data_IF_666212432878
#
_entry.id   IF_666212432878
#
_cell.length_a   1.000
_cell.length_b   1.000
_cell.length_c   1.000
_cell.angle_alpha   90.00
_cell.angle_beta   90.00
_cell.angle_gamma   90.00
#
_symmetry.space_group_name_H-M   'P 1'
#
loop_
_entity.id
_entity.type
_entity.pdbx_description
1 polymer ?
#
# COMPACT_ATOMS: atom_id res chain seq x y z
N UNK A 1 28.81 -42.78 -94.49
CA UNK A 1 28.94 -41.34 -93.38
C UNK A 1 27.31 -40.59 -92.98
N UNK A 2 27.17 -41.41 -91.79
CA UNK A 2 25.82 -40.71 -90.91
C UNK A 2 25.71 -39.72 -90.15
N UNK A 3 25.01 -38.38 -90.53
CA UNK A 3 25.05 -37.21 -89.33
C UNK A 3 24.23 -37.57 -88.50
N UNK A 4 24.54 -37.37 -86.96
CA UNK A 4 23.63 -38.01 -85.72
C UNK A 4 23.84 -36.77 -85.10
N UNK A 5 22.52 -36.66 -84.48
CA UNK A 5 21.95 -35.29 -83.55
C UNK A 5 21.63 -36.04 -82.54
N UNK A 6 22.30 -35.77 -80.95
CA UNK A 6 22.01 -35.90 -79.95
C UNK A 6 20.51 -34.93 -79.08
N UNK A 7 19.48 -35.32 -78.58
CA UNK A 7 18.52 -34.18 -77.88
C UNK A 7 18.87 -33.55 -76.80
N UNK A 8 18.24 -32.83 -76.59
CA UNK A 8 19.00 -31.79 -75.16
C UNK A 8 19.76 -32.58 -73.81
N UNK A 9 18.83 -33.80 -73.43
CA UNK A 9 19.16 -34.69 -72.05
C UNK A 9 19.67 -35.68 -73.22
N UNK A 10 20.00 -35.78 -73.90
CA UNK A 10 20.53 -36.72 -74.83
C UNK A 10 22.82 -36.70 -75.18
N UNK A 11 23.17 -37.68 -74.68
CA UNK A 11 24.64 -37.33 -75.70
C UNK A 11 25.04 -38.66 -76.75
N UNK A 12 25.89 -38.54 -77.91
CA UNK A 12 26.29 -39.69 -78.42
C UNK A 12 27.44 -40.02 -77.87
N UNK A 13 27.68 -41.06 -77.90
CA UNK A 13 28.89 -42.32 -77.79
C UNK A 13 29.36 -42.76 -78.81
N UNK A 14 30.17 -42.84 -79.24
CA UNK A 14 31.01 -43.06 -80.39
C UNK A 14 32.55 -43.81 -80.11
N UNK A 15 32.27 -44.66 -80.77
CA UNK A 15 33.39 -46.21 -80.48
C UNK A 15 34.15 -46.48 -82.09
N UNK A 16 35.19 -47.35 -82.20
CA UNK A 16 35.21 -47.83 -83.31
C UNK A 16 36.84 -47.21 -84.00
N UNK A 17 37.10 -47.84 -85.23
CA UNK A 17 37.88 -47.15 -85.46
C UNK A 17 38.53 -45.63 -85.88
N UNK A 18 40.06 -45.58 -85.16
CA UNK A 18 40.14 -44.01 -84.49
C UNK A 18 40.13 -43.56 -83.61
N UNK A 19 39.39 -44.31 -82.72
CA UNK A 19 38.96 -43.68 -81.00
C UNK A 19 39.46 -45.07 -80.31
N UNK A 20 40.32 -44.46 -79.60
CA UNK A 20 41.35 -45.56 -78.41
C UNK A 20 40.43 -45.71 -77.19
N UNK A 21 39.47 -44.90 -77.06
CA UNK A 21 38.58 -45.44 -75.59
C UNK A 21 36.67 -45.17 -75.93
N UNK A 22 36.53 -43.33 -75.95
CA UNK A 22 35.37 -43.34 -76.20
C UNK A 22 35.14 -41.98 -76.20
N UNK A 23 34.34 -41.55 -77.63
CA UNK A 23 34.17 -40.41 -77.61
C UNK A 23 32.66 -40.00 -77.19
N UNK A 24 32.41 -38.58 -76.79
CA UNK A 24 31.50 -37.78 -76.47
C UNK A 24 30.96 -36.47 -76.92
N UNK A 25 29.74 -36.61 -77.81
CA UNK A 25 29.58 -35.58 -78.49
C UNK A 25 28.15 -35.15 -78.67
N UNK A 26 27.44 -34.02 -78.59
CA UNK A 26 26.26 -34.02 -78.88
C UNK A 26 25.82 -34.11 -80.82
N UNK A 27 27.01 -33.75 -81.41
CA UNK A 27 26.17 -33.80 -82.85
C UNK A 27 27.58 -34.33 -83.48
N UNK A 28 27.70 -35.49 -84.38
CA UNK A 28 28.78 -36.06 -84.66
C UNK A 28 28.55 -36.77 -86.28
N UNK A 29 29.72 -36.92 -86.75
CA UNK A 29 29.69 -37.85 -88.08
C UNK A 29 30.37 -39.28 -87.96
N UNK A 30 29.13 -39.80 -87.71
CA UNK A 30 29.68 -41.54 -87.62
C UNK A 30 30.36 -42.26 -88.81
N UNK A 31 31.09 -42.32 -88.96
CA UNK A 31 31.89 -43.72 -90.14
C UNK A 31 31.79 -44.88 -90.19
N UNK A 32 31.72 -45.25 -91.05
CA UNK A 32 31.12 -46.82 -91.28
C UNK A 32 31.72 -48.18 -90.39
N UNK A 33 32.96 -47.64 -90.03
CA UNK A 33 33.49 -48.24 -88.87
C UNK A 33 33.15 -48.15 -87.52
N UNK A 34 32.47 -47.15 -87.63
CA UNK A 34 32.22 -46.58 -85.92
C UNK A 34 30.87 -46.68 -85.54
N UNK A 35 30.65 -47.35 -84.17
CA UNK A 35 29.65 -47.56 -83.79
C UNK A 35 28.82 -46.42 -82.99
N UNK A 36 27.52 -45.96 -82.88
CA UNK A 36 27.23 -44.80 -82.19
C UNK A 36 25.82 -45.24 -81.34
N UNK A 37 25.79 -44.82 -80.00
CA UNK A 37 25.31 -45.40 -78.94
C UNK A 37 24.23 -44.46 -78.30
N UNK A 38 23.17 -43.91 -77.96
CA UNK A 38 22.63 -42.82 -77.39
C UNK A 38 22.82 -43.07 -75.99
N UNK A 39 23.35 -42.18 -75.01
CA UNK A 39 23.18 -42.34 -73.46
C UNK A 39 22.01 -40.73 -73.24
N UNK A 40 21.10 -41.11 -72.28
CA UNK A 40 20.32 -40.10 -71.42
C UNK A 40 20.95 -39.60 -70.38
N UNK A 41 20.71 -38.12 -70.02
CA UNK A 41 21.55 -38.22 -69.15
C UNK A 41 20.55 -37.78 -67.71
N UNK A 42 19.57 -37.43 -68.11
CA UNK A 42 18.49 -37.19 -67.38
C UNK A 42 18.52 -37.81 -65.88
N UNK A 43 18.56 -36.96 -64.82
CA UNK A 43 18.66 -38.00 -63.75
C UNK A 43 17.48 -38.63 -63.39
N UNK A 44 17.25 -39.49 -62.93
CA UNK A 44 16.55 -41.14 -62.39
C UNK A 44 15.94 -41.53 -60.97
N UNK A 45 15.01 -41.35 -60.84
CA UNK A 45 14.67 -41.49 -59.33
C UNK A 45 14.12 -42.61 -58.99
N UNK A 46 14.83 -42.80 -58.26
CA UNK A 46 15.55 -44.42 -57.41
C UNK A 46 14.64 -44.86 -55.86
N UNK A 47 13.37 -45.64 -55.96
CA UNK A 47 12.94 -46.32 -54.85
C UNK A 47 12.96 -47.11 -54.39
N UNK A 48 13.76 -47.21 -53.13
CA UNK A 48 14.12 -48.40 -52.18
C UNK A 48 13.64 -48.66 -51.00
N UNK A 49 13.54 -49.69 -50.48
CA UNK A 49 13.29 -50.22 -48.83
C UNK A 49 14.46 -50.68 -48.26
N UNK A 50 15.60 -50.05 -47.72
CA UNK A 50 16.17 -51.34 -46.84
C UNK A 50 15.97 -51.69 -45.91
N UNK A 51 16.17 -53.08 -45.66
CA UNK A 51 15.87 -53.61 -44.30
C UNK A 51 17.38 -53.61 -43.57
N UNK A 52 17.29 -52.98 -42.56
CA UNK A 52 18.48 -52.62 -41.86
C UNK A 52 18.48 -52.97 -40.49
N UNK A 53 19.45 -53.39 -39.65
CA UNK A 53 19.55 -53.26 -38.32
C UNK A 53 20.16 -52.59 -37.73
N UNK A 54 20.14 -52.05 -36.21
CA UNK A 54 20.93 -50.93 -35.44
C UNK A 54 21.52 -51.99 -34.73
N UNK A 55 22.63 -51.20 -33.53
CA UNK A 55 23.51 -52.08 -32.79
C UNK A 55 23.11 -52.30 -31.57
N UNK A 56 21.28 -52.42 -31.27
CA UNK A 56 20.88 -53.11 -30.84
C UNK A 56 19.97 -54.32 -30.77
N UNK A 57 20.57 -54.52 -32.39
CA UNK A 57 19.67 -55.54 -33.21
C UNK A 57 18.20 -55.91 -33.26
N UNK A 58 17.94 -54.23 -33.56
CA UNK A 58 16.71 -53.90 -33.86
C UNK A 58 16.47 -54.07 -35.40
N UNK A 59 15.57 -54.65 -35.74
CA UNK A 59 15.28 -54.50 -37.52
C UNK A 59 14.41 -53.58 -37.93
N UNK A 60 14.54 -52.88 -38.93
CA UNK A 60 13.83 -51.69 -39.42
C UNK A 60 13.99 -51.63 -40.84
N UNK A 61 12.38 -50.91 -41.16
CA UNK A 61 12.56 -50.44 -43.01
C UNK A 61 12.72 -48.67 -42.92
N UNK A 62 13.95 -48.57 -44.07
CA UNK A 62 14.06 -47.30 -44.35
C UNK A 62 13.77 -47.38 -45.73
N UNK A 63 12.10 -46.62 -46.03
CA UNK A 63 11.95 -46.34 -47.48
C UNK A 63 12.63 -45.21 -47.57
N UNK A 64 13.23 -44.64 -49.04
CA UNK A 64 14.01 -43.79 -49.14
C UNK A 64 14.00 -43.22 -50.73
N UNK A 65 14.21 -42.30 -51.20
CA UNK A 65 13.93 -42.17 -52.76
C UNK A 65 15.09 -41.21 -53.04
N UNK A 66 15.73 -41.74 -54.09
CA UNK A 66 17.17 -41.04 -54.54
C UNK A 66 16.57 -40.46 -56.04
N UNK A 67 16.90 -39.16 -55.96
CA UNK A 67 16.98 -39.04 -57.45
C UNK A 67 18.97 -39.10 -58.00
N UNK A 68 18.98 -39.67 -58.63
CA UNK A 68 20.52 -40.16 -59.29
C UNK A 68 20.62 -39.94 -61.01
N UNK A 69 21.63 -39.41 -61.05
CA UNK A 69 21.89 -39.05 -62.69
C UNK A 69 23.60 -39.20 -62.97
N UNK A 70 23.66 -39.42 -64.17
CA UNK A 70 25.40 -39.04 -64.65
C UNK A 70 25.76 -37.46 -64.08
N UNK A 71 26.45 -37.27 -64.12
CA UNK A 71 26.95 -35.37 -64.07
C UNK A 71 27.27 -35.19 -65.57
N UNK A 72 26.50 -34.39 -66.07
CA UNK A 72 26.45 -33.21 -67.25
C UNK A 72 27.58 -32.66 -67.47
N UNK A 73 28.25 -32.37 -66.34
CA UNK A 73 29.53 -30.67 -66.29
C UNK A 73 30.82 -31.68 -66.37
N UNK A 74 30.53 -32.46 -66.00
CA UNK A 74 32.64 -33.27 -66.37
C UNK A 74 32.39 -34.39 -67.16
N UNK A 75 33.44 -34.27 -68.04
CA UNK A 75 33.77 -35.30 -69.30
C UNK A 75 34.19 -36.59 -68.28
N UNK A 76 34.84 -36.58 -67.57
CA UNK A 76 35.32 -38.14 -66.94
C UNK A 76 34.22 -38.84 -66.35
N UNK A 77 33.39 -38.22 -65.66
CA UNK A 77 31.90 -39.19 -64.90
C UNK A 77 31.17 -39.41 -66.40
N UNK A 78 30.74 -38.34 -67.74
CA UNK A 78 29.96 -38.91 -68.67
C UNK A 78 31.09 -39.79 -69.55
N UNK A 79 32.27 -40.52 -69.46
CA UNK A 79 32.90 -41.59 -69.83
C UNK A 79 32.94 -42.68 -69.33
N UNK A 80 32.79 -42.61 -68.13
CA UNK A 80 32.93 -43.81 -66.51
C UNK A 80 31.51 -44.49 -67.08
N UNK A 81 30.23 -43.08 -66.80
CA UNK A 81 28.76 -43.68 -67.19
C UNK A 81 28.70 -44.41 -68.43
N UNK A 82 28.96 -43.99 -69.80
CA UNK A 82 29.35 -44.40 -71.21
C UNK A 82 29.68 -45.95 -70.97
N UNK A 83 30.92 -46.32 -70.49
CA UNK A 83 31.57 -47.43 -69.86
C UNK A 83 30.47 -48.25 -69.74
N UNK A 84 30.18 -47.91 -68.18
CA UNK A 84 29.08 -48.76 -67.23
C UNK A 84 28.13 -49.56 -68.77
N UNK A 85 27.29 -48.67 -69.06
CA UNK A 85 26.04 -49.11 -69.92
C UNK A 85 26.45 -49.70 -71.13
N UNK A 86 27.89 -49.36 -71.54
CA UNK A 86 28.71 -50.13 -72.75
C UNK A 86 28.64 -51.67 -72.24
N UNK A 87 29.10 -51.80 -71.03
CA UNK A 87 28.85 -53.45 -70.74
C UNK A 87 27.64 -54.00 -70.71
N UNK A 88 26.94 -53.29 -70.29
CA UNK A 88 25.53 -53.85 -69.77
C UNK A 88 24.53 -53.69 -71.51
N UNK A 89 24.95 -54.03 -72.60
CA UNK A 89 24.04 -54.26 -73.84
C UNK A 89 22.42 -54.36 -73.53
N UNK A 90 22.23 -54.83 -72.43
CA UNK A 90 20.41 -55.79 -72.44
C UNK A 90 20.06 -55.11 -70.35
N UNK A 91 19.48 -53.98 -70.85
CA UNK A 91 18.45 -53.49 -70.15
C UNK A 91 18.94 -52.39 -68.94
N UNK A 92 18.07 -51.29 -68.96
CA UNK A 92 18.27 -50.49 -67.71
C UNK A 92 18.00 -51.07 -66.14
N UNK A 93 17.62 -52.55 -66.01
CA UNK A 93 18.09 -53.47 -64.79
C UNK A 93 19.18 -53.56 -64.32
N UNK A 94 20.37 -53.39 -64.86
CA UNK A 94 21.62 -53.89 -64.23
C UNK A 94 22.31 -52.41 -63.63
N UNK A 95 21.93 -51.19 -64.19
CA UNK A 95 22.52 -49.89 -63.46
C UNK A 95 21.70 -49.59 -62.11
N UNK A 96 20.45 -50.12 -62.21
CA UNK A 96 19.17 -49.85 -60.97
C UNK A 96 19.82 -50.47 -59.98
N UNK A 97 19.88 -52.58 -60.35
CA UNK A 97 20.15 -53.33 -59.47
C UNK A 97 21.55 -52.59 -58.68
N UNK A 98 22.52 -52.60 -59.50
CA UNK A 98 23.95 -51.57 -59.26
C UNK A 98 23.76 -50.53 -58.01
N UNK A 99 23.18 -49.40 -58.64
CA UNK A 99 22.70 -48.66 -57.48
C UNK A 99 21.70 -48.84 -56.41
N UNK A 100 21.15 -49.70 -56.29
CA UNK A 100 20.59 -50.41 -55.46
C UNK A 100 21.20 -50.75 -54.63
N UNK A 101 22.32 -51.59 -54.80
CA UNK A 101 23.12 -52.67 -53.96
C UNK A 101 24.31 -51.64 -53.56
N UNK A 102 24.70 -50.68 -53.61
CA UNK A 102 25.84 -49.77 -53.17
C UNK A 102 25.06 -49.17 -51.94
N UNK A 103 23.66 -48.80 -52.46
CA UNK A 103 22.90 -47.77 -51.41
C UNK A 103 22.53 -48.61 -50.44
N UNK A 104 22.06 -49.62 -50.69
CA UNK A 104 21.25 -51.02 -49.21
C UNK A 104 22.90 -51.17 -48.64
N UNK A 105 23.50 -51.56 -49.37
CA UNK A 105 25.11 -52.00 -48.41
C UNK A 105 25.52 -50.81 -47.73
N UNK A 106 25.86 -49.51 -47.93
CA UNK A 106 26.18 -48.88 -47.44
C UNK A 106 25.29 -47.85 -46.10
N UNK A 107 23.99 -48.18 -46.54
CA UNK A 107 22.89 -47.78 -45.57
C UNK A 107 23.01 -48.79 -44.39
N UNK A 108 22.94 -50.15 -44.78
CA UNK A 108 23.32 -51.08 -43.94
C UNK A 108 24.41 -51.27 -42.93
N UNK A 109 26.15 -50.90 -43.18
CA UNK A 109 27.01 -50.51 -42.66
C UNK A 109 26.46 -49.57 -41.76
N UNK A 110 26.18 -48.36 -41.73
CA UNK A 110 25.86 -47.00 -41.08
C UNK A 110 24.54 -47.36 -40.37
N UNK A 111 24.05 -48.15 -40.03
CA UNK A 111 22.72 -48.53 -39.95
C UNK A 111 23.01 -49.60 -38.59
N UNK A 112 23.74 -50.33 -38.73
CA UNK A 112 24.91 -51.12 -37.81
C UNK A 112 25.06 -50.36 -36.49
N UNK A 113 25.88 -49.33 -36.98
CA UNK A 113 26.85 -48.47 -36.16
C UNK A 113 26.08 -47.99 -35.25
N UNK A 114 24.86 -47.28 -35.80
CA UNK A 114 24.21 -46.47 -35.03
C UNK A 114 22.65 -47.01 -34.05
N UNK A 115 22.50 -46.77 -32.86
CA UNK A 115 21.95 -47.11 -32.02
C UNK A 115 20.39 -46.82 -32.85
N UNK A 116 19.18 -46.80 -32.45
CA UNK A 116 18.04 -47.00 -32.89
C UNK A 116 17.26 -45.96 -32.28
N UNK A 117 17.27 -45.29 -31.44
CA UNK A 117 16.85 -43.54 -30.90
C UNK A 117 17.72 -42.71 -31.80
N UNK A 118 19.39 -43.24 -31.61
CA UNK A 118 19.87 -41.91 -32.74
C UNK A 118 19.75 -41.87 -34.11
N UNK A 119 19.34 -42.85 -34.69
CA UNK A 119 18.67 -42.95 -36.30
C UNK A 119 17.04 -42.20 -36.30
N UNK A 120 16.27 -42.08 -35.30
CA UNK A 120 15.17 -41.81 -34.99
C UNK A 120 15.48 -40.69 -34.82
N UNK A 121 16.24 -39.67 -33.68
CA UNK A 121 16.32 -38.59 -33.19
C UNK A 121 17.59 -37.30 -34.34
N UNK A 122 18.24 -38.28 -35.00
CA UNK A 122 19.60 -37.91 -35.55
C UNK A 122 19.42 -38.35 -37.04
N UNK A 123 18.08 -37.76 -37.76
CA UNK A 123 17.64 -38.28 -39.14
C UNK A 123 18.51 -37.53 -40.33
N UNK A 124 18.95 -35.92 -39.84
CA UNK A 124 19.50 -35.19 -40.45
C UNK A 124 20.91 -35.89 -40.65
N UNK A 125 21.66 -35.55 -39.31
CA UNK A 125 23.34 -36.64 -39.14
C UNK A 125 23.07 -37.82 -40.19
N UNK A 126 22.53 -38.60 -39.77
CA UNK A 126 22.04 -40.42 -40.60
C UNK A 126 21.88 -39.90 -42.19
N UNK A 127 21.20 -38.98 -42.91
CA UNK A 127 21.10 -38.74 -44.07
C UNK A 127 22.44 -37.93 -44.27
N UNK A 128 23.25 -37.06 -44.07
CA UNK A 128 24.18 -36.61 -44.70
C UNK A 128 25.30 -37.45 -44.78
N UNK A 129 25.96 -38.85 -43.51
CA UNK A 129 26.57 -39.81 -43.55
C UNK A 129 26.29 -40.86 -44.39
N UNK A 130 24.96 -41.03 -44.70
CA UNK A 130 24.81 -42.05 -45.67
C UNK A 130 24.65 -41.71 -47.43
N UNK A 131 24.54 -40.41 -47.38
CA UNK A 131 24.86 -39.21 -48.30
C UNK A 131 26.09 -39.07 -48.95
N UNK A 132 27.24 -39.19 -47.84
CA UNK A 132 27.95 -38.38 -47.82
C UNK A 132 29.27 -40.14 -48.52
N UNK A 133 29.08 -41.42 -47.92
CA UNK A 133 29.60 -42.67 -48.22
C UNK A 133 29.34 -43.48 -49.51
N UNK A 134 27.62 -42.88 -50.08
CA UNK A 134 27.17 -43.62 -51.47
C UNK A 134 27.28 -42.27 -52.19
N UNK A 135 27.64 -41.22 -52.25
CA UNK A 135 28.17 -40.62 -53.07
C UNK A 135 29.41 -40.69 -53.64
N UNK A 136 30.15 -41.25 -52.41
CA UNK A 136 31.91 -41.72 -52.93
C UNK A 136 31.93 -43.08 -53.70
N UNK A 137 31.09 -44.18 -53.56
CA UNK A 137 30.75 -44.84 -54.18
C UNK A 137 30.78 -44.69 -56.07
N UNK A 138 29.13 -43.97 -55.84
CA UNK A 138 28.42 -43.77 -57.29
C UNK A 138 29.69 -42.83 -57.99
N UNK A 139 30.74 -41.60 -57.22
CA UNK A 139 31.44 -41.58 -58.34
C UNK A 139 32.44 -42.37 -58.80
N UNK A 140 32.78 -43.18 -58.36
CA UNK A 140 33.46 -44.69 -59.14
C UNK A 140 32.33 -44.77 -60.97
N UNK A 141 31.38 -44.49 -60.62
CA UNK A 141 30.66 -45.07 -62.25
C UNK A 141 30.34 -43.19 -62.30
N UNK A 142 30.75 -42.57 -62.22
CA UNK A 142 30.58 -40.95 -62.82
C UNK A 142 28.86 -40.82 -62.62
N UNK A 143 28.03 -41.63 -61.09
CA UNK A 143 27.19 -41.08 -61.28
C UNK A 143 26.64 -40.08 -59.84
N UNK A 144 26.16 -39.05 -59.90
CA UNK A 144 25.69 -38.44 -58.94
C UNK A 144 24.72 -37.87 -58.65
N UNK A 145 24.52 -38.20 -56.60
CA UNK A 145 23.07 -37.82 -56.07
C UNK A 145 22.65 -36.58 -56.29
N UNK A 146 21.66 -35.98 -57.28
CA UNK A 146 21.08 -34.51 -57.17
C UNK A 146 20.29 -34.22 -55.90
N UNK A 147 19.43 -35.77 -55.58
CA UNK A 147 18.34 -35.41 -54.26
C UNK A 147 18.25 -36.36 -53.51
N UNK A 148 18.47 -36.73 -52.29
CA UNK A 148 17.52 -37.49 -51.28
C UNK A 148 16.68 -36.96 -50.45
N UNK A 149 15.27 -38.06 -50.66
CA UNK A 149 14.13 -38.00 -49.71
C UNK A 149 14.08 -39.29 -49.01
N UNK A 150 14.28 -39.06 -47.83
CA UNK A 150 14.34 -40.13 -46.62
C UNK A 150 12.93 -40.01 -46.09
N UNK A 151 11.74 -41.00 -46.35
CA UNK A 151 10.69 -41.25 -45.21
C UNK A 151 10.86 -41.73 -44.38
N UNK A 152 9.99 -41.62 -43.33
CA UNK A 152 9.83 -41.83 -42.01
C UNK A 152 9.65 -43.72 -41.92
N UNK A 153 11.35 -43.78 -40.90
CA UNK A 153 11.16 -44.76 -40.55
C UNK A 153 10.16 -46.15 -40.23
N UNK A 154 9.90 -47.36 -40.55
CA UNK A 154 9.00 -48.13 -40.22
C UNK A 154 9.42 -49.35 -39.70
N UNK A 155 8.61 -49.78 -38.55
CA UNK A 155 9.10 -50.96 -38.06
C UNK A 155 8.65 -52.45 -39.20
N UNK A 156 9.50 -53.12 -39.06
CA UNK A 156 9.58 -54.49 -39.71
C UNK A 156 7.90 -55.26 -39.13
N UNK A 157 7.32 -55.44 -40.38
CA UNK A 157 6.19 -57.00 -39.76
C UNK A 157 6.31 -57.86 -38.30
N UNK A 158 5.45 -57.18 -36.96
CA UNK A 158 5.91 -57.82 -36.19
C UNK A 158 6.48 -57.00 -34.85
N UNK A 159 6.78 -56.05 -35.32
CA UNK A 159 7.54 -55.07 -34.17
C UNK A 159 6.72 -53.71 -34.50
N UNK A 160 6.61 -53.56 -33.26
CA UNK A 160 5.91 -52.03 -32.48
C UNK A 160 6.98 -50.83 -32.24
N UNK A 161 7.98 -51.11 -32.11
CA UNK A 161 8.69 -50.31 -31.61
C UNK A 161 9.08 -48.41 -31.62
N UNK A 162 8.92 -48.55 -32.99
CA UNK A 162 8.16 -47.17 -33.02
C UNK A 162 7.22 -46.46 -32.50
N UNK A 163 6.12 -47.44 -32.63
CA UNK A 163 4.77 -46.83 -32.16
C UNK A 163 4.82 -46.54 -30.68
N UNK A 164 5.71 -47.31 -30.01
CA UNK A 164 5.64 -47.01 -28.62
C UNK A 164 6.63 -46.37 -27.94
N UNK A 165 7.81 -45.78 -29.10
CA UNK A 165 9.07 -44.76 -28.86
C UNK A 165 7.98 -43.55 -29.17
N UNK A 166 7.42 -43.38 -30.76
CA UNK A 166 6.47 -41.91 -30.27
C UNK A 166 5.53 -41.63 -29.45
N UNK A 167 4.70 -42.85 -28.89
CA UNK A 167 3.97 -42.27 -27.86
C UNK A 167 4.93 -42.05 -26.56
N UNK A 168 6.03 -42.61 -26.35
CA UNK A 168 7.18 -42.16 -25.07
C UNK A 168 6.90 -40.76 -24.87
N UNK A 169 7.75 -40.16 -26.02
CA UNK A 169 8.32 -39.31 -26.41
C UNK A 169 7.13 -37.86 -26.78
N UNK A 170 6.01 -38.31 -27.16
CA UNK A 170 4.94 -37.38 -26.96
C UNK A 170 4.18 -37.03 -25.36
N UNK A 171 4.12 -38.55 -24.54
CA UNK A 171 3.92 -38.60 -23.03
C UNK A 171 5.14 -37.65 -22.45
N UNK A 172 6.34 -38.15 -22.92
CA UNK A 172 7.17 -37.29 -21.93
C UNK A 172 7.18 -35.64 -22.18
N UNK A 173 7.31 -35.32 -23.34
CA UNK A 173 6.89 -34.11 -24.05
C UNK A 173 5.83 -33.37 -23.19
N UNK A 174 4.85 -33.93 -23.13
CA UNK A 174 3.53 -33.62 -22.24
C UNK A 174 3.72 -33.40 -20.83
N UNK A 175 4.54 -34.31 -20.18
CA UNK A 175 4.79 -34.74 -19.04
C UNK A 175 5.97 -33.64 -18.73
N UNK A 176 6.95 -32.97 -19.17
CA UNK A 176 7.94 -31.92 -19.26
C UNK A 176 6.83 -30.80 -18.98
N UNK A 177 6.18 -30.32 -20.60
CA UNK A 177 5.25 -29.14 -19.86
C UNK A 177 4.27 -29.06 -19.00
N UNK A 178 3.88 -29.96 -18.47
CA UNK A 178 2.78 -30.01 -17.50
C UNK A 178 3.59 -29.55 -15.98
N UNK A 179 4.89 -30.39 -15.57
CA UNK A 179 6.03 -29.50 -14.62
C UNK A 179 6.50 -28.39 -15.22
N UNK A 180 6.57 -27.66 -16.31
CA UNK A 180 6.65 -26.52 -16.72
C UNK A 180 5.53 -25.56 -15.82
N UNK A 181 4.25 -25.66 -16.87
CA UNK A 181 2.98 -25.29 -16.55
C UNK A 181 3.47 -25.32 -14.60
N UNK A 182 3.42 -26.32 -14.19
CA UNK A 182 3.35 -26.38 -12.82
C UNK A 182 4.18 -25.69 -11.92
N UNK A 183 5.13 -25.64 -12.12
CA UNK A 183 6.72 -24.67 -11.26
C UNK A 183 6.36 -23.28 -12.22
N UNK A 184 6.10 -22.67 -13.27
CA UNK A 184 5.44 -21.51 -13.39
C UNK A 184 4.11 -21.25 -12.56
N UNK A 185 3.36 -21.64 -12.29
CA UNK A 185 1.72 -21.42 -11.33
C UNK A 185 2.52 -21.48 -10.31
N UNK A 186 3.41 -22.39 -9.42
CA UNK A 186 4.19 -22.13 -8.32
C UNK A 186 4.61 -21.28 -7.96
N UNK A 187 5.60 -20.46 -8.85
CA UNK A 187 6.64 -19.61 -9.28
C UNK A 187 5.61 -17.81 -8.55
N UNK A 188 4.37 -18.18 -9.60
CA UNK A 188 3.20 -17.46 -9.34
C UNK A 188 2.42 -17.00 -8.60
N UNK A 189 2.15 -17.98 -7.77
CA UNK A 189 1.09 -18.31 -6.63
C UNK A 189 2.62 -17.43 -5.35
N UNK A 190 3.59 -17.88 -5.42
CA UNK A 190 4.45 -17.51 -4.31
C UNK A 190 4.70 -16.18 -4.29
N UNK A 191 4.74 -15.72 -5.83
CA UNK A 191 4.99 -14.36 -5.89
C UNK A 191 3.59 -13.65 -5.67
N UNK A 192 2.14 -14.17 -5.98
CA UNK A 192 1.37 -13.74 -5.26
C UNK A 192 1.05 -13.28 -4.01
N UNK A 193 1.33 -14.31 -3.03
CA UNK A 193 1.15 -14.42 -1.39
C UNK A 193 2.09 -13.86 -1.03
N UNK A 194 3.71 -13.35 -1.82
CA UNK A 194 4.53 -12.22 -1.13
C UNK A 194 4.11 -10.98 -0.97
N UNK A 195 3.98 -10.93 -2.53
CA UNK A 195 3.06 -9.14 -2.71
C UNK A 195 1.94 -8.92 -2.00
N UNK A 196 1.08 -10.16 -1.40
CA UNK A 196 0.09 -9.62 -1.04
C UNK A 196 0.44 -9.53 0.69
N UNK A 197 1.20 -10.28 1.62
CA UNK A 197 2.06 -10.20 2.64
C UNK A 197 2.88 -8.81 2.43
N UNK A 198 3.24 -8.23 1.34
CA UNK A 198 4.26 -6.89 1.94
C UNK A 198 3.09 -6.05 2.16
N UNK A 199 2.21 -6.14 1.30
CA UNK A 199 0.86 -5.13 0.99
C UNK A 199 0.54 -5.10 2.65
N UNK A 200 -0.22 -6.17 3.65
CA UNK A 200 -0.83 -6.39 4.59
C UNK A 200 0.60 -5.98 5.41
N UNK A 201 2.15 -6.45 5.39
CA UNK A 201 2.97 -5.64 6.49
C UNK A 201 2.86 -4.16 5.84
N UNK A 202 2.93 -3.49 5.11
CA UNK A 202 2.60 -2.22 4.68
C UNK A 202 1.63 -1.37 5.21
N UNK A 203 0.38 -1.89 5.32
CA UNK A 203 -0.47 -1.88 5.70
C UNK A 203 -0.90 -1.79 7.42
N UNK A 204 0.13 -2.75 7.90
CA UNK A 204 0.20 -2.64 9.45
C UNK A 204 0.85 -1.50 9.94
N UNK A 205 1.71 -1.58 9.32
CA UNK A 205 3.25 -0.80 9.49
C UNK A 205 2.75 0.83 9.16
N UNK A 206 1.82 1.29 8.32
CA UNK A 206 1.20 2.75 7.91
C UNK A 206 0.11 2.57 9.16
N UNK A 207 -0.73 1.45 9.46
CA UNK A 207 -2.07 1.76 11.11
C UNK A 207 -0.97 1.68 11.78
N UNK A 208 0.02 1.49 12.26
CA UNK A 208 1.06 1.79 13.43
C UNK A 208 1.25 3.18 13.55
N UNK A 209 2.26 3.43 12.68
CA UNK A 209 2.47 5.26 12.21
C UNK A 209 1.12 5.70 12.63
N UNK A 210 0.38 5.60 11.98
CA UNK A 210 -0.71 6.54 11.99
C UNK A 210 -1.34 6.66 13.13
N UNK A 211 -1.27 5.02 14.14
CA UNK A 211 -2.04 5.62 16.01
C UNK A 211 -0.88 5.56 16.77
N UNK A 212 0.78 5.80 16.10
CA UNK A 212 1.83 7.18 17.03
C UNK A 212 1.51 8.77 16.82
N UNK A 213 1.39 8.79 15.21
CA UNK A 213 0.93 10.19 14.68
C UNK A 213 -0.18 10.92 15.56
N UNK A 214 -0.94 9.68 15.69
CA UNK A 214 -2.59 10.53 16.34
C UNK A 214 -2.31 10.67 18.00
N UNK A 215 -1.29 9.59 18.47
CA UNK A 215 -0.83 9.62 19.44
C UNK A 215 -0.22 10.49 20.59
N UNK A 216 0.49 10.86 19.22
CA UNK A 216 1.78 11.94 19.45
C UNK A 216 0.49 13.58 19.30
N UNK A 217 -0.44 13.67 18.32
CA UNK A 217 -0.95 14.37 18.00
C UNK A 217 -2.44 14.80 19.41
N UNK A 218 -2.94 14.17 19.52
CA UNK A 218 -3.51 14.60 21.04
C UNK A 218 -2.77 14.40 22.70
N UNK A 219 -1.52 13.92 22.41
CA UNK A 219 -0.72 14.24 23.15
C UNK A 219 -0.31 16.11 23.38
N UNK A 220 -0.55 16.40 21.86
CA UNK A 220 0.30 17.93 21.55
C UNK A 220 -0.95 18.31 21.99
N UNK A 221 -2.32 18.07 21.26
CA UNK A 221 -3.43 18.99 21.48
C UNK A 221 -3.78 18.83 23.14
N UNK A 222 -3.59 17.99 23.70
CA UNK A 222 -3.76 17.94 25.31
C UNK A 222 -2.86 18.87 26.27
N UNK A 223 -1.62 18.64 25.38
CA UNK A 223 -0.27 19.88 25.91
C UNK A 223 -1.06 21.30 26.11
N UNK A 224 -1.42 21.77 25.03
CA UNK A 224 -1.99 22.72 24.11
C UNK A 224 -3.06 23.32 25.14
N UNK A 225 -3.97 22.24 25.38
CA UNK A 225 -5.29 22.49 26.07
C UNK A 225 -4.81 22.74 27.78
N UNK A 226 -3.63 22.04 27.74
CA UNK A 226 -3.26 22.63 29.36
C UNK A 226 -2.33 23.63 29.76
N UNK A 227 -1.89 24.01 28.62
CA UNK A 227 -1.57 25.42 28.55
C UNK A 227 -2.37 26.91 28.18
N UNK A 228 -3.23 26.35 27.85
CA UNK A 228 -4.38 27.53 27.34
C UNK A 228 -5.71 27.15 29.01
N UNK A 229 -5.66 26.24 29.37
CA UNK A 229 -6.67 25.98 31.07
C UNK A 229 -5.80 26.75 31.77
N UNK A 230 -4.52 26.69 32.08
CA UNK A 230 -3.68 27.49 32.59
C UNK A 230 -3.06 29.05 32.77
N UNK A 231 -3.24 29.32 31.59
CA UNK A 231 -3.29 30.79 30.90
C UNK A 231 -4.60 31.61 31.44
N UNK A 232 -5.92 30.54 31.24
CA UNK A 232 -7.16 31.12 31.79
C UNK A 232 -6.78 31.05 32.81
N UNK A 233 -6.56 30.16 33.96
CA UNK A 233 -6.61 30.14 35.02
C UNK A 233 -5.96 31.08 35.72
N UNK A 234 -4.63 31.59 35.15
CA UNK A 234 -3.87 32.87 35.76
C UNK A 234 -4.67 33.71 35.64
N UNK A 235 -5.20 34.37 34.55
CA UNK A 235 -6.04 35.22 34.17
C UNK A 235 -7.38 35.49 35.09
N UNK A 236 -8.11 34.41 35.17
CA UNK A 236 -9.11 34.17 36.66
C UNK A 236 -8.54 34.79 37.68
N UNK A 237 -7.44 34.08 38.41
CA UNK A 237 -7.03 34.32 39.74
C UNK A 237 -6.31 36.11 39.80
N UNK A 238 -5.92 36.56 38.77
CA UNK A 238 -5.24 37.78 38.35
C UNK A 238 -6.75 39.05 38.21
N UNK A 239 -7.80 38.52 37.59
CA UNK A 239 -8.92 39.16 37.75
C UNK A 239 -9.90 38.98 39.12
N UNK A 240 -9.81 37.83 39.69
CA UNK A 240 -10.25 37.77 41.12
C UNK A 240 -9.34 38.38 42.22
N UNK A 241 -8.18 38.59 41.99
CA UNK A 241 -7.18 39.56 42.83
C UNK A 241 -7.02 41.00 42.84
N UNK A 242 -7.69 41.12 41.39
CA UNK A 242 -7.90 43.15 41.02
C UNK A 242 -9.36 42.95 41.44
N UNK A 243 -10.57 42.39 41.22
CA UNK A 243 -11.63 42.67 42.20
C UNK A 243 -11.93 42.52 43.44
N UNK A 244 -11.00 41.60 44.33
CA UNK A 244 -10.65 41.53 45.52
C UNK A 244 -9.69 42.63 46.32
N UNK A 245 -9.06 43.50 45.64
CA UNK A 245 -8.37 44.69 45.53
C UNK A 245 -9.31 45.91 45.74
N UNK A 246 -9.80 45.69 44.47
CA UNK A 246 -11.15 46.35 44.22
C UNK A 246 -11.92 46.81 45.39
N UNK A 247 -12.66 45.48 45.01
CA UNK A 247 -13.40 45.29 47.13
C UNK A 247 -12.82 45.75 48.20
N UNK A 248 -11.93 45.33 48.52
CA UNK A 248 -10.80 45.77 49.99
C UNK A 248 -11.10 47.69 49.46
N UNK A 249 -10.73 48.41 48.93
CA UNK A 249 -10.76 49.84 48.22
C UNK A 249 -11.62 50.04 48.78
N UNK A 250 -12.93 50.13 48.29
CA UNK A 250 -14.19 50.20 48.08
C UNK A 250 -14.87 49.89 49.94
N UNK A 251 -14.87 48.67 50.27
CA UNK A 251 -14.78 48.55 51.91
C UNK A 251 -14.12 49.76 52.99
N UNK A 252 -12.95 49.62 52.53
CA UNK A 252 -12.00 50.74 53.57
C UNK A 252 -12.69 52.38 53.13
N UNK A 253 -13.22 52.89 51.88
CA UNK A 253 -13.64 53.66 51.65
C UNK A 253 -15.27 53.74 52.51
N UNK A 254 -16.01 52.91 52.53
CA UNK A 254 -17.17 52.93 52.99
C UNK A 254 -16.99 52.54 54.41
N UNK A 255 -16.16 52.15 54.89
CA UNK A 255 -16.19 51.68 56.50
C UNK A 255 -15.43 53.62 56.97
N UNK A 256 -14.46 54.29 56.25
CA UNK A 256 -14.42 55.85 56.39
C UNK A 256 -15.29 56.76 56.22
N UNK A 257 -16.31 55.97 55.73
CA UNK A 257 -17.55 56.78 55.41
C UNK A 257 -18.44 56.99 57.11
N UNK A 258 -18.81 55.15 56.75
CA UNK A 258 -19.61 55.26 58.20
C UNK A 258 -19.09 55.78 59.20
N UNK A 259 -17.57 55.51 59.04
CA UNK A 259 -17.18 56.26 60.71
C UNK A 259 -17.25 57.85 61.05
N UNK A 260 -17.25 58.83 59.44
CA UNK A 260 -17.41 59.94 59.73
C UNK A 260 -18.71 60.12 60.09
N UNK A 261 -19.87 59.17 59.15
CA UNK A 261 -21.23 59.61 59.78
C UNK A 261 -21.67 59.22 61.15
N UNK A 262 -21.09 58.01 62.18
CA UNK A 262 -21.34 58.01 63.40
C UNK A 262 -20.29 58.66 64.16
N UNK A 263 -19.21 59.61 63.86
CA UNK A 263 -19.04 60.59 64.13
C UNK A 263 -20.14 61.57 64.44
N UNK A 264 -20.74 62.09 63.62
CA UNK A 264 -21.52 63.20 62.90
C UNK A 264 -22.62 63.43 63.97
N UNK A 265 -23.24 61.72 63.84
CA UNK A 265 -24.26 61.11 64.71
C UNK A 265 -24.51 61.78 66.00
N UNK A 266 -22.92 61.03 66.33
CA UNK A 266 -21.95 61.07 68.08
C UNK A 266 -21.95 62.54 68.37
N UNK A 267 -21.75 62.72 67.95
CA UNK A 267 -21.14 64.98 68.34
C UNK A 267 -22.86 65.73 67.73
N UNK A 268 -23.82 65.00 67.26
CA UNK A 268 -25.38 65.50 67.53
C UNK A 268 -26.19 64.98 68.70
N UNK A 269 -25.62 63.82 69.16
CA UNK A 269 -26.61 63.43 70.14
C UNK A 269 -25.73 64.03 71.22
N UNK A 270 -24.54 63.90 71.67
CA UNK A 270 -23.86 65.00 72.51
C UNK A 270 -24.33 66.33 72.62
N UNK A 271 -24.14 66.80 71.40
CA UNK A 271 -24.62 68.61 71.30
C UNK A 271 -26.17 68.78 71.99
N UNK A 272 -26.83 67.25 71.78
CA UNK A 272 -28.55 67.19 72.49
C UNK A 272 -28.50 67.19 73.65
N UNK A 273 -27.64 66.25 74.37
CA UNK A 273 -27.35 66.26 75.64
C UNK A 273 -26.64 66.78 76.89
N UNK A 274 -25.80 67.90 75.69
CA UNK A 274 -25.46 68.84 76.23
C UNK A 274 -26.36 70.07 77.05
N UNK A 275 -27.10 70.07 76.19
CA UNK A 275 -28.29 71.10 76.04
C UNK A 275 -29.07 71.16 76.98
N UNK A 276 -30.01 69.53 76.98
CA UNK A 276 -30.62 68.87 77.70
C UNK A 276 -30.10 68.83 79.18
N UNK A 277 -28.77 68.74 79.73
CA UNK A 277 -27.61 68.24 80.70
C UNK A 277 -28.22 70.02 81.41
N UNK A 278 -27.63 71.52 80.83
CA UNK A 278 -27.92 72.48 80.87
C UNK A 278 -29.72 73.15 81.40
N UNK A 279 -30.00 72.70 80.28
CA UNK A 279 -31.53 72.68 80.63
C UNK A 279 -32.16 72.50 82.23
N UNK A 280 -31.90 70.87 82.43
CA UNK A 280 -32.27 70.31 83.47
C UNK A 280 -31.58 71.30 85.01
N UNK A 281 -30.36 71.92 84.45
CA UNK A 281 -29.80 72.52 85.71
C UNK A 281 -30.37 74.13 86.15
N UNK A 282 -30.99 74.76 85.08
CA UNK A 282 -31.74 75.69 85.21
C UNK A 282 -33.37 75.77 86.13
N UNK A 283 -34.02 74.47 85.44
CA UNK A 283 -35.26 74.03 86.22
C UNK A 283 -34.56 73.78 87.24
N UNK A 284 -33.77 72.63 88.02
CA UNK A 284 -33.45 72.55 89.20
C UNK A 284 -32.97 73.91 90.01
N UNK A 285 -32.22 75.00 89.51
CA UNK A 285 -32.19 76.31 90.50
C UNK A 285 -33.37 76.91 90.17
N UNK A 286 -34.36 76.85 89.50
CA UNK A 286 -35.70 77.65 89.70
C UNK A 286 -36.48 76.88 90.99
N UNK A 287 -36.73 75.67 90.91
CA UNK A 287 -37.31 75.01 92.10
C UNK A 287 -36.85 74.92 92.92
N UNK A 288 -35.62 75.29 93.82
CA UNK A 288 -34.68 75.90 94.74
C UNK A 288 -35.26 77.24 95.46
N UNK A 289 -35.61 78.17 93.98
CA UNK A 289 -36.43 79.42 94.67
C UNK A 289 -37.21 79.24 94.88
N UNK A 290 -38.16 78.90 94.32
CA UNK A 290 -40.00 78.49 94.50
C UNK A 290 -40.08 77.94 95.93
N UNK A 291 -39.50 76.86 96.45
CA UNK A 291 -39.06 76.40 97.94
C UNK A 291 -38.65 77.74 99.07
N UNK A 292 -37.82 78.38 98.58
CA UNK A 292 -37.21 79.30 99.52
C UNK A 292 -38.31 80.44 99.78
N UNK A 293 -38.71 80.66 98.59
CA UNK A 293 -40.21 82.18 98.75
C UNK A 293 -41.27 80.94 99.14
N UNK A 294 -41.61 79.88 99.29
CA UNK A 294 -42.75 79.30 100.03
C UNK A 294 -42.43 78.86 101.46
N UNK A 295 -40.90 79.25 101.90
CA UNK A 295 -41.06 78.70 103.36
C UNK A 295 -40.86 80.36 104.01
N UNK A 296 -40.68 81.67 103.41
CA UNK A 296 -40.48 82.91 103.78
C UNK A 296 -41.85 82.92 103.83
N UNK A 297 -43.03 82.55 103.00
CA UNK A 297 -44.06 82.93 103.29
C UNK A 297 -44.92 82.28 104.28
N UNK A 298 -44.52 81.24 104.77
CA UNK A 298 -45.09 80.60 105.41
C UNK A 298 -44.63 81.13 107.35
N UNK A 299 -43.58 81.29 107.45
CA UNK A 299 -43.22 82.31 108.54
C UNK A 299 -43.43 83.59 108.54
N UNK A 300 -43.96 84.52 107.84
CA UNK A 300 -44.11 85.66 107.92
C UNK A 300 -45.94 85.76 108.60
N UNK A 301 -45.99 84.56 107.21
CA UNK A 301 -47.98 84.34 107.78
C UNK A 301 -48.43 84.19 109.32
N UNK A 302 -46.92 83.27 109.73
CA UNK A 302 -47.63 82.73 111.29
C UNK A 302 -47.23 83.73 112.42
N UNK A 303 -46.05 84.41 112.09
CA UNK A 303 -45.89 85.64 113.18
C UNK A 303 -46.68 86.29 113.15
N UNK A 304 -47.47 86.83 111.87
CA UNK A 304 -48.43 88.03 111.69
C UNK A 304 -49.93 87.31 112.43
N UNK A 305 -50.11 86.45 112.21
CA UNK A 305 -51.19 85.89 112.96
C UNK A 305 -51.18 86.14 114.14
N UNK A 306 -49.56 85.30 115.44
CA UNK A 306 -49.57 85.81 116.45
C UNK A 306 -49.78 86.94 117.27
N UNK A 307 -49.11 88.09 116.25
CA UNK A 307 -49.29 89.26 116.67
C UNK A 307 -50.51 89.82 116.72
N UNK A 308 -51.28 88.77 115.78
CA UNK A 308 -52.97 90.00 116.07
C UNK A 308 -53.60 89.58 117.18
N UNK A 309 -53.40 88.02 117.76
CA UNK A 309 -53.62 87.00 118.63
C UNK A 309 -54.02 88.20 120.13
N UNK A 310 -52.49 88.50 120.13
CA UNK A 310 -51.98 89.19 121.33
C UNK A 310 -52.43 90.74 121.35
N UNK A 311 -52.62 90.88 120.47
CA UNK A 311 -53.15 92.73 120.49
C UNK A 311 -54.95 92.45 120.65
N UNK A 312 -55.85 91.51 120.21
CA UNK A 312 -57.32 91.63 120.64
C UNK A 312 -57.15 91.03 121.71
N UNK A 313 -56.33 90.02 122.75
CA UNK A 313 -56.52 89.90 123.73
C UNK A 313 -56.25 91.24 125.14
N UNK A 314 -55.07 91.96 124.98
CA UNK A 314 -54.86 93.17 124.77
C UNK A 314 -55.62 93.92 125.39
N UNK A 315 -56.40 94.23 124.30
CA UNK A 315 -57.78 95.24 123.83
C UNK A 315 -58.65 94.65 124.33
N UNK A 316 -59.34 93.54 124.49
CA UNK A 316 -59.53 92.40 125.79
C UNK A 316 -60.09 93.05 126.81
N UNK A 317 -58.83 92.70 127.56
CA UNK A 317 -58.31 93.34 129.39
C UNK A 317 -58.83 95.07 129.07
N UNK A 318 -57.89 95.90 128.39
CA UNK A 318 -58.08 96.97 128.64
C UNK A 318 -59.87 97.46 128.40
N UNK A 319 -60.92 96.81 128.04
CA UNK A 319 -62.28 97.37 127.61
C UNK A 319 -63.00 96.81 128.75
N UNK A 320 -62.74 95.22 129.51
CA UNK A 320 -63.29 95.09 130.71
C UNK A 320 -62.24 95.93 131.60
N UNK A 321 -61.32 96.52 132.19
CA UNK A 321 -61.15 97.39 133.12
C UNK A 321 -61.71 98.89 133.11
N UNK A 322 -62.25 99.58 131.99
CA UNK A 322 -62.38 100.41 131.41
C UNK A 322 -64.32 100.38 131.66
N UNK A 323 -64.98 99.08 131.21
CA UNK A 323 -66.18 99.14 131.81
C UNK A 323 -66.35 99.10 133.10
N UNK A 324 -65.52 98.20 134.08
CA UNK A 324 -65.33 98.08 135.57
C UNK A 324 -65.40 99.73 135.92
N UNK A 325 -64.78 100.24 136.10
CA UNK A 325 -64.49 102.01 136.17
C UNK A 325 -65.32 102.59 135.55
N UNK A 326 -66.28 102.67 135.06
CA UNK A 326 -67.54 103.31 134.68
C UNK A 326 -68.55 102.80 135.63
N UNK A 327 -68.97 101.43 135.62
CA UNK A 327 -70.05 101.15 136.82
C UNK A 327 -69.46 101.90 137.83
N UNK A 328 -68.49 101.57 138.55
CA UNK A 328 -68.04 102.59 140.14
C UNK A 328 -68.24 103.58 140.35
N UNK A 329 -68.32 104.86 139.11
CA UNK A 329 -68.19 105.60 138.31
C UNK A 329 -69.84 106.60 138.64
N UNK A 330 -70.48 105.69 137.73
CA UNK A 330 -71.85 105.28 137.91
C UNK A 330 -72.93 105.15 139.43
N UNK A 331 -72.46 103.94 140.30
CA UNK A 331 -72.80 103.85 141.32
C UNK A 331 -72.58 105.24 142.06
N UNK A 332 -71.24 105.90 141.87
CA UNK A 332 -71.12 106.92 142.96
C UNK A 332 -71.71 108.15 142.58
N UNK A 333 -72.21 108.52 141.42
CA UNK A 333 -73.47 109.56 141.25
C UNK A 333 -74.55 109.41 141.39
N UNK A 334 -74.98 108.15 141.68
CA UNK A 334 -76.23 107.83 142.04
C UNK A 334 -76.46 108.04 143.77
N UNK A 335 -75.73 108.12 144.60
CA UNK A 335 -75.68 108.39 145.78
C UNK A 335 -75.56 109.82 146.51
N UNK A 336 -75.38 110.83 144.99
CA UNK A 336 -75.64 112.48 145.43
C UNK A 336 -76.58 112.94 145.26
N UNK A 337 -77.79 112.67 144.91
CA UNK A 337 -78.96 113.50 144.80
C UNK A 337 -80.12 113.08 145.75
#
# INVERSE_FOLDING_TARGET
MWYHVAKPSEFLVITGRGIDELKIAKKALVLPFQKCTRIDVSPVNYTFEVNAMSTEKLCFLLPAVFTIGPRADDHNSLVKYARLLSRHQRNSHDVKELVQGIIEGETRVLAASMSMEDVFKGTKDFKREVFGKVQVELNQFGLLIYNANIKQLVDVRGHEYFSYLGQKTQMEAANRAKVDVAEAKMKGDVGAKQSEGFTIQSAAKIDVETKVVTAQRQGQGKMEEIKVGSEVKIFEIQQEAEVSEANAKLATKKAAWSQQAKMAEVESDKAVAIREAELQQEVEGRNALTKTENFKAQFLSRANVEYHIKVQEANGEYYQKQKAADAILYEKKKLAQ
#
